data_IF_537877830379
#
_entry.id   IF_537877830379
#
_cell.length_a   1.000
_cell.length_b   1.000
_cell.length_c   1.000
_cell.angle_alpha   90.00
_cell.angle_beta   90.00
_cell.angle_gamma   90.00
#
_symmetry.space_group_name_H-M   'P 1'
#
loop_
_entity.id
_entity.type
_entity.pdbx_description
1 polymer ?
#
# COMPACT_ATOMS: atom_id res chain seq x y z
N UNK A 1 8.70 33.16 26.36
CA UNK A 1 10.25 32.93 27.17
C UNK A 1 10.17 31.29 27.18
N UNK A 2 10.22 30.41 26.19
CA UNK A 2 9.97 29.10 26.09
C UNK A 2 11.39 28.83 26.63
N UNK A 3 11.32 28.23 27.98
CA UNK A 3 11.96 27.16 29.18
C UNK A 3 12.27 25.95 27.92
N UNK A 4 13.91 25.97 27.36
CA UNK A 4 14.63 24.98 26.70
C UNK A 4 15.18 24.33 28.33
N UNK A 5 14.25 23.32 28.71
CA UNK A 5 14.84 22.82 29.83
C UNK A 5 16.25 21.60 29.29
N UNK A 6 17.50 22.48 29.78
CA UNK A 6 18.52 21.71 29.06
C UNK A 6 18.70 20.15 29.60
N UNK A 7 19.05 19.67 28.90
CA UNK A 7 19.42 17.88 28.73
C UNK A 7 20.23 17.37 30.72
N UNK A 8 20.61 18.46 30.83
CA UNK A 8 21.53 18.58 31.93
C UNK A 8 20.95 18.52 33.38
N UNK A 9 19.87 19.38 33.35
CA UNK A 9 18.95 19.12 34.07
C UNK A 9 18.35 17.95 34.40
N UNK A 10 17.96 17.17 33.04
CA UNK A 10 17.36 15.52 33.87
C UNK A 10 18.23 14.39 34.15
N UNK A 11 19.79 14.76 33.39
CA UNK A 11 20.40 14.21 34.01
C UNK A 11 20.85 14.48 35.38
N UNK A 12 20.85 15.58 36.08
CA UNK A 12 21.23 15.89 37.60
C UNK A 12 19.93 15.00 38.41
N UNK A 13 19.14 15.66 38.01
CA UNK A 13 17.42 14.43 38.41
C UNK A 13 17.45 13.09 38.54
N UNK A 14 17.91 12.24 37.63
CA UNK A 14 18.14 10.69 37.49
C UNK A 14 19.81 10.62 38.55
N UNK A 15 20.45 11.50 38.87
CA UNK A 15 21.45 11.15 39.51
C UNK A 15 20.80 11.40 40.93
N UNK A 16 20.00 12.37 40.95
CA UNK A 16 19.49 12.34 42.40
C UNK A 16 18.52 11.55 42.84
N UNK A 17 17.65 10.62 42.34
CA UNK A 17 16.29 9.67 42.31
C UNK A 17 15.38 10.36 42.61
N UNK A 18 15.18 11.76 42.63
CA UNK A 18 13.73 12.26 42.31
C UNK A 18 12.96 12.16 41.41
N UNK A 19 11.98 10.84 41.44
CA UNK A 19 11.01 10.73 40.61
C UNK A 19 9.70 12.07 39.96
N UNK A 20 9.53 12.67 41.28
CA UNK A 20 8.10 13.21 41.18
C UNK A 20 8.81 14.97 40.19
N UNK A 21 9.90 15.21 40.25
CA UNK A 21 10.85 16.29 39.66
C UNK A 21 10.85 15.63 38.23
N UNK A 22 11.49 14.45 37.93
CA UNK A 22 11.65 14.26 36.75
C UNK A 22 10.16 14.36 36.34
N UNK A 23 9.44 13.53 36.42
CA UNK A 23 8.24 13.38 35.46
C UNK A 23 7.73 14.61 35.19
N UNK A 24 7.54 15.80 36.48
CA UNK A 24 7.28 17.10 35.86
C UNK A 24 8.15 17.58 34.91
N UNK A 25 9.46 17.40 34.97
CA UNK A 25 10.33 18.04 34.03
C UNK A 25 10.02 17.54 32.23
N UNK A 26 10.41 15.98 32.50
CA UNK A 26 9.62 15.15 30.92
C UNK A 26 8.69 15.80 30.34
N UNK A 27 7.84 16.05 31.47
CA UNK A 27 6.25 16.31 30.65
C UNK A 27 6.19 17.71 30.37
N UNK A 28 7.27 18.61 30.35
CA UNK A 28 7.31 19.83 29.70
C UNK A 28 8.08 20.30 29.02
N UNK A 29 9.02 19.08 28.89
CA UNK A 29 10.34 19.28 27.97
C UNK A 29 9.57 18.76 26.17
N UNK A 30 9.95 19.42 25.45
CA UNK A 30 9.28 19.24 23.66
C UNK A 30 10.50 18.67 22.78
N UNK A 31 11.09 17.77 22.17
CA UNK A 31 11.62 17.64 21.40
C UNK A 31 13.67 16.89 21.76
N UNK A 32 12.78 15.64 22.83
CA UNK A 32 14.55 15.26 23.04
C UNK A 32 14.64 14.11 21.82
N UNK A 33 15.91 14.00 21.35
CA UNK A 33 16.16 13.07 20.67
C UNK A 33 16.54 11.13 20.95
N UNK A 34 16.61 10.92 19.90
CA UNK A 34 16.70 9.42 20.48
C UNK A 34 18.31 9.02 20.87
N UNK A 35 19.49 9.65 20.60
CA UNK A 35 20.59 9.30 21.07
C UNK A 35 20.58 10.02 22.50
N UNK A 36 19.57 11.18 22.77
CA UNK A 36 19.91 11.43 23.83
C UNK A 36 19.02 10.71 24.93
N UNK A 37 17.89 9.79 24.36
CA UNK A 37 17.30 9.44 25.15
C UNK A 37 17.72 7.93 25.94
N UNK A 38 18.90 7.56 24.90
CA UNK A 38 19.14 5.78 25.26
C UNK A 38 20.29 6.64 26.11
N UNK A 39 21.06 7.92 25.96
CA UNK A 39 22.00 8.38 27.20
C UNK A 39 21.50 8.14 28.60
N UNK A 40 20.41 8.76 28.71
CA UNK A 40 19.34 8.62 29.83
C UNK A 40 19.15 7.63 30.53
N UNK A 41 18.77 6.76 29.58
CA UNK A 41 18.34 5.47 30.05
C UNK A 41 19.57 4.31 30.58
N UNK A 42 21.17 4.53 29.81
CA UNK A 42 21.84 4.24 30.24
C UNK A 42 22.46 4.86 31.89
N UNK A 43 22.31 5.96 31.73
CA UNK A 43 22.57 6.74 33.35
C UNK A 43 22.11 6.43 34.28
N UNK A 44 20.54 5.88 33.98
CA UNK A 44 19.63 5.17 35.15
C UNK A 44 20.10 3.80 35.71
N UNK A 45 20.58 3.46 36.98
CA UNK A 45 20.29 2.12 37.39
C UNK A 45 19.00 1.78 37.77
N UNK A 46 17.80 3.12 38.04
CA UNK A 46 16.57 2.18 38.52
C UNK A 46 15.24 1.66 37.21
N UNK A 47 15.38 0.60 37.53
CA UNK A 47 13.83 0.31 36.55
C UNK A 47 12.67 1.06 36.28
N UNK A 48 12.59 1.92 37.78
CA UNK A 48 11.42 2.60 37.66
C UNK A 48 11.65 4.17 37.12
N UNK A 49 12.58 4.64 36.66
CA UNK A 49 13.15 5.79 36.03
C UNK A 49 12.82 5.06 34.34
N UNK A 50 13.76 3.83 34.48
CA UNK A 50 13.40 3.47 32.43
C UNK A 50 12.27 3.05 32.26
N UNK A 51 11.45 2.79 32.95
CA UNK A 51 10.08 2.53 32.76
C UNK A 51 9.16 3.75 32.38
N UNK A 52 9.47 4.81 33.35
CA UNK A 52 8.67 6.09 32.93
C UNK A 52 9.89 6.71 31.86
N UNK A 53 10.77 6.68 31.66
CA UNK A 53 10.86 7.74 30.28
C UNK A 53 10.11 6.47 29.15
N UNK A 54 10.82 5.40 29.19
CA UNK A 54 10.11 4.72 27.88
C UNK A 54 8.64 4.62 27.96
N UNK A 55 7.79 4.92 28.53
CA UNK A 55 6.37 5.19 28.68
C UNK A 55 5.72 6.76 28.05
N UNK A 56 6.89 7.66 28.30
CA UNK A 56 6.43 9.20 27.96
C UNK A 56 6.79 9.49 26.32
N UNK A 57 7.76 8.86 26.15
CA UNK A 57 8.19 8.87 24.96
C UNK A 57 8.40 7.20 23.99
N UNK A 58 7.16 7.10 23.69
CA UNK A 58 6.69 5.82 22.71
C UNK A 58 7.65 5.77 21.05
N UNK A 59 7.39 7.30 20.88
CA UNK A 59 7.27 7.25 19.35
C UNK A 59 8.94 7.16 18.76
N UNK A 60 9.58 7.25 19.53
CA UNK A 60 11.05 7.06 19.56
C UNK A 60 11.66 5.58 19.06
N UNK A 61 10.91 4.50 19.64
CA UNK A 61 11.52 3.72 20.07
C UNK A 61 11.05 2.55 18.77
N UNK A 62 9.78 2.76 18.21
CA UNK A 62 9.80 1.77 16.98
C UNK A 62 10.65 2.72 15.56
N UNK A 63 11.62 3.36 15.55
CA UNK A 63 12.55 3.92 14.41
C UNK A 63 13.72 3.07 14.52
N UNK A 64 14.49 2.06 14.65
CA UNK A 64 15.47 1.59 14.44
C UNK A 64 15.38 -0.12 14.90
N UNK A 65 15.00 -1.19 13.93
CA UNK A 65 15.38 -2.67 14.01
C UNK A 65 16.00 -2.97 12.59
N UNK A 66 16.56 -3.02 11.43
CA UNK A 66 16.84 -4.39 10.50
C UNK A 66 17.73 -4.91 11.44
N UNK A 67 17.08 -5.75 11.23
CA UNK A 67 18.00 -7.19 10.94
C UNK A 67 19.44 -7.15 12.00
N UNK A 68 19.06 -8.47 12.98
CA UNK A 68 19.96 -9.21 13.49
C UNK A 68 19.15 -10.75 14.04
N UNK A 69 19.38 -12.06 13.43
CA UNK A 69 19.36 -12.96 13.86
C UNK A 69 20.18 -13.40 15.63
N UNK A 70 19.83 -13.68 16.42
CA UNK A 70 20.36 -15.16 17.47
C UNK A 70 19.60 -15.84 18.06
N UNK A 71 20.14 -17.21 18.00
CA UNK A 71 19.36 -18.39 18.57
C UNK A 71 19.17 -18.06 20.21
N UNK A 72 18.48 -18.76 20.52
CA UNK A 72 17.79 -19.24 21.79
C UNK A 72 17.63 -20.10 22.11
N UNK A 73 18.05 -21.47 22.32
CA UNK A 73 16.86 -22.45 22.94
C UNK A 73 16.21 -22.32 24.69
N UNK A 74 15.29 -22.46 24.78
CA UNK A 74 14.70 -23.16 26.00
C UNK A 74 13.19 -22.62 25.99
N UNK A 75 12.14 -23.79 26.19
CA UNK A 75 11.12 -24.43 26.75
C UNK A 75 9.83 -23.81 25.97
N UNK A 76 8.81 -24.61 25.73
CA UNK A 76 7.79 -23.78 24.86
C UNK A 76 6.33 -23.62 26.01
N UNK A 77 6.44 -21.88 25.72
CA UNK A 77 4.90 -21.35 26.49
C UNK A 77 4.47 -21.19 25.63
N UNK A 78 3.81 -22.02 25.29
CA UNK A 78 2.50 -22.33 24.17
C UNK A 78 1.54 -20.95 24.33
N UNK A 79 1.22 -20.29 23.82
CA UNK A 79 0.23 -19.17 23.95
C UNK A 79 -1.11 -19.87 23.61
N UNK A 80 -2.02 -19.86 24.25
CA UNK A 80 -3.32 -19.63 24.03
C UNK A 80 -4.48 -20.29 22.98
N UNK A 81 -3.44 -18.82 22.15
CA UNK A 81 -4.44 -18.83 20.45
C UNK A 81 -3.39 -19.52 19.56
N UNK A 82 -2.39 -19.84 19.92
CA UNK A 82 -1.58 -20.84 18.93
C UNK A 82 -1.95 -22.00 18.79
N UNK A 83 -2.93 -22.71 20.00
CA UNK A 83 -3.19 -23.90 20.40
C UNK A 83 -4.77 -24.37 19.67
N UNK A 84 -5.51 -23.46 19.76
CA UNK A 84 -6.72 -22.88 19.05
C UNK A 84 -6.94 -22.58 17.96
N UNK A 85 -6.18 -21.81 17.40
CA UNK A 85 -6.14 -22.22 15.70
C UNK A 85 -5.83 -23.32 15.01
N UNK A 86 -4.55 -24.12 15.56
CA UNK A 86 -3.82 -25.46 15.13
C UNK A 86 -5.48 -26.47 14.99
N UNK A 87 -5.95 -26.73 16.54
CA UNK A 87 -7.06 -27.14 16.56
C UNK A 87 -8.38 -26.91 15.74
N UNK A 88 -8.39 -25.25 15.03
CA UNK A 88 -9.88 -24.81 14.35
C UNK A 88 -9.01 -25.54 12.94
N UNK A 89 -7.96 -25.87 12.39
CA UNK A 89 -7.49 -25.94 11.12
C UNK A 89 -7.46 -27.79 10.82
N UNK A 90 -7.38 -28.46 12.16
CA UNK A 90 -7.40 -29.74 12.14
C UNK A 90 -8.45 -30.22 11.87
N UNK A 91 -9.78 -29.25 12.54
CA UNK A 91 -11.25 -29.64 12.32
C UNK A 91 -11.89 -29.73 11.06
N UNK A 92 -10.89 -28.83 10.20
CA UNK A 92 -11.62 -28.38 8.65
C UNK A 92 -10.89 -29.23 7.57
N UNK A 93 -9.55 -29.91 8.25
CA UNK A 93 -9.20 -30.72 7.26
C UNK A 93 -9.66 -31.39 6.21
N UNK A 94 -9.21 -31.95 5.14
CA UNK A 94 -9.77 -32.61 3.98
C UNK A 94 -9.07 -34.04 3.77
N UNK A 95 -7.84 -33.72 4.49
CA UNK A 95 -6.50 -34.78 3.95
C UNK A 95 -6.31 -34.84 2.83
N UNK A 96 -6.51 -33.51 2.07
CA UNK A 96 -5.73 -33.33 0.59
C UNK A 96 -4.74 -32.13 1.01
N UNK A 97 -3.58 -32.51 0.98
CA UNK A 97 -2.17 -31.61 1.03
C UNK A 97 -2.34 -30.10 0.44
N UNK A 98 -2.76 -30.33 -0.87
CA UNK A 98 -3.15 -28.75 -1.41
C UNK A 98 -4.14 -28.18 -1.14
N UNK A 99 -5.37 -28.72 -0.85
CA UNK A 99 -6.58 -27.96 -0.36
C UNK A 99 -6.50 -27.31 1.54
N UNK A 100 -5.74 -28.21 2.11
CA UNK A 100 -5.20 -27.87 3.51
C UNK A 100 -4.32 -26.84 3.69
N UNK A 101 -2.91 -26.78 2.23
CA UNK A 101 -2.60 -25.80 2.30
C UNK A 101 -3.04 -24.55 1.87
N UNK A 102 -4.36 -24.33 0.99
CA UNK A 102 -4.91 -23.05 0.59
C UNK A 102 -5.91 -22.87 1.82
N UNK A 103 -6.80 -23.89 2.63
CA UNK A 103 -7.38 -23.52 3.41
C UNK A 103 -6.44 -22.55 4.51
N UNK A 104 -5.40 -22.97 4.74
CA UNK A 104 -4.31 -22.79 5.56
C UNK A 104 -4.08 -20.86 5.09
N UNK A 105 -3.66 -20.65 4.25
CA UNK A 105 -3.63 -19.43 3.50
C UNK A 105 -4.68 -18.73 3.63
N UNK A 106 -6.24 -18.67 3.31
CA UNK A 106 -7.25 -18.40 3.94
C UNK A 106 -7.65 -17.89 5.14
N UNK A 107 -7.18 -18.96 6.25
CA UNK A 107 -7.41 -18.57 7.41
C UNK A 107 -6.32 -17.70 8.22
N UNK A 108 -4.86 -17.59 7.19
CA UNK A 108 -4.27 -16.77 8.26
C UNK A 108 -4.95 -14.71 7.50
N UNK A 109 -5.25 -15.26 6.35
CA UNK A 109 -5.64 -13.77 5.83
C UNK A 109 -7.07 -13.15 6.46
N UNK A 110 -7.59 -14.14 7.20
CA UNK A 110 -9.19 -13.55 8.15
C UNK A 110 -8.43 -12.87 9.04
N UNK A 111 -7.25 -13.67 10.04
CA UNK A 111 -6.38 -13.69 10.99
C UNK A 111 -5.53 -12.69 11.33
N UNK A 112 -4.95 -12.31 9.89
CA UNK A 112 -4.36 -10.82 9.68
C UNK A 112 -5.00 -9.61 9.21
N UNK A 113 -6.37 -9.72 8.64
CA UNK A 113 -7.50 -8.95 8.90
C UNK A 113 -8.31 -8.13 9.93
N UNK A 114 -9.10 -8.57 10.49
CA UNK A 114 -9.69 -8.89 11.46
C UNK A 114 -9.29 -9.65 12.97
N UNK A 115 -9.32 -8.30 13.79
CA UNK A 115 -8.77 -8.51 15.33
C UNK A 115 -9.57 -9.54 15.87
N UNK A 116 -10.70 -9.64 15.85
CA UNK A 116 -11.56 -9.87 16.70
C UNK A 116 -12.49 -11.69 16.17
N UNK A 117 -11.32 -12.30 15.44
CA UNK A 117 -11.96 -13.16 14.51
C UNK A 117 -12.50 -14.79 15.31
N UNK A 118 -13.00 -15.26 15.55
CA UNK A 118 -13.56 -16.41 16.06
C UNK A 118 -12.38 -17.43 14.75
N UNK A 119 -11.34 -18.31 15.90
CA UNK A 119 -11.13 -19.12 14.87
C UNK A 119 -11.70 -20.15 14.13
N UNK A 120 -12.53 -20.72 14.87
CA UNK A 120 -13.54 -22.04 14.23
C UNK A 120 -14.39 -21.04 12.93
N UNK A 121 -14.74 -20.04 12.99
CA UNK A 121 -15.66 -19.73 11.91
C UNK A 121 -14.69 -19.39 10.65
N UNK A 122 -13.53 -18.45 10.93
CA UNK A 122 -12.86 -18.16 10.02
C UNK A 122 -12.27 -20.00 9.15
N UNK A 123 -12.03 -20.80 10.25
CA UNK A 123 -11.46 -21.99 9.49
C UNK A 123 -13.24 -23.07 8.63
N UNK A 124 -14.05 -22.95 9.11
CA UNK A 124 -15.07 -23.05 8.20
C UNK A 124 -15.17 -22.72 6.86
N UNK A 125 -15.44 -21.44 6.87
CA UNK A 125 -15.43 -19.92 5.89
C UNK A 125 -14.27 -20.45 4.75
N UNK A 126 -12.54 -20.29 5.11
CA UNK A 126 -11.64 -20.96 4.57
C UNK A 126 -11.83 -22.10 3.52
N UNK A 127 -12.37 -22.99 4.54
CA UNK A 127 -12.70 -24.43 3.65
C UNK A 127 -13.81 -24.29 2.78
N UNK A 128 -14.94 -23.47 3.10
CA UNK A 128 -15.92 -23.10 2.12
C UNK A 128 -15.51 -22.77 0.58
N UNK A 129 -14.76 -21.86 0.90
CA UNK A 129 -14.26 -21.11 0.02
C UNK A 129 -13.14 -21.80 -1.14
N UNK A 130 -12.16 -22.24 -0.15
CA UNK A 130 -11.29 -23.39 -0.99
C UNK A 130 -12.06 -24.55 -1.86
N UNK A 131 -13.00 -25.15 -1.25
CA UNK A 131 -14.35 -25.66 -2.09
C UNK A 131 -14.86 -25.52 -3.21
N UNK A 132 -15.23 -24.11 -3.02
CA UNK A 132 -16.06 -23.45 -4.40
C UNK A 132 -14.57 -23.58 -5.05
N UNK A 133 -13.22 -23.05 -4.90
CA UNK A 133 -12.23 -22.60 -5.94
C UNK A 133 -11.76 -23.79 -6.37
N UNK A 134 -12.10 -24.94 -5.44
CA UNK A 134 -11.22 -26.10 -6.36
C UNK A 134 -12.26 -27.24 -7.36
N UNK A 135 -13.76 -26.60 -7.22
CA UNK A 135 -14.58 -27.17 -8.16
C UNK A 135 -14.61 -26.72 -9.46
N UNK A 136 -13.75 -25.27 -9.83
CA UNK A 136 -13.51 -24.64 -11.12
C UNK A 136 -11.92 -25.50 -12.00
N UNK A 137 -11.97 -24.85 -12.95
CA UNK A 137 -10.67 -25.36 -14.04
C UNK A 137 -9.43 -25.50 -13.05
N UNK A 138 -9.00 -26.67 -13.06
CA UNK A 138 -7.34 -26.86 -12.28
C UNK A 138 -6.44 -25.69 -12.53
N UNK A 139 -6.49 -25.17 -14.18
CA UNK A 139 -5.31 -24.42 -14.48
C UNK A 139 -5.67 -23.17 -13.70
N UNK A 140 -6.85 -22.64 -13.19
CA UNK A 140 -6.51 -21.36 -12.92
C UNK A 140 -6.92 -21.83 -11.10
N UNK A 141 -7.28 -22.72 -10.53
CA UNK A 141 -7.34 -23.31 -8.85
C UNK A 141 -6.02 -21.68 -8.60
N UNK A 142 -4.98 -22.22 -8.54
CA UNK A 142 -3.50 -21.27 -8.16
C UNK A 142 -3.67 -19.90 -8.49
N UNK A 143 -3.59 -19.50 -9.91
CA UNK A 143 -4.27 -18.29 -10.17
C UNK A 143 -5.48 -17.40 -9.11
N UNK A 144 -6.18 -18.23 -9.03
CA UNK A 144 -7.78 -17.65 -7.86
C UNK A 144 -7.39 -18.08 -6.56
N UNK A 145 -6.31 -18.49 -6.08
CA UNK A 145 -5.90 -18.81 -4.74
C UNK A 145 -5.24 -17.49 -4.38
N UNK A 146 -4.01 -17.42 -4.85
CA UNK A 146 -3.10 -16.42 -4.62
C UNK A 146 -4.08 -14.73 -5.03
N UNK A 147 -4.60 -14.52 -6.05
CA UNK A 147 -5.44 -13.45 -6.27
C UNK A 147 -6.48 -13.22 -5.16
N UNK A 148 -7.40 -14.20 -4.65
CA UNK A 148 -8.49 -14.32 -3.74
C UNK A 148 -8.18 -13.68 -2.35
N UNK A 149 -6.68 -14.89 -2.12
CA UNK A 149 -6.18 -14.57 -0.64
C UNK A 149 -5.63 -12.79 -0.88
N UNK A 150 -4.89 -12.29 -1.80
CA UNK A 150 -4.47 -11.20 -2.17
C UNK A 150 -4.93 -10.14 -1.75
N UNK A 151 -6.46 -10.26 -2.23
CA UNK A 151 -7.99 -9.47 -1.96
C UNK A 151 -8.37 -9.26 -0.16
N UNK A 152 -8.11 -10.46 -0.02
CA UNK A 152 -8.43 -10.54 1.41
C UNK A 152 -7.40 -10.20 2.64
N UNK A 153 -6.53 -9.74 2.20
CA UNK A 153 -5.23 -9.52 2.76
C UNK A 153 -5.05 -7.89 2.69
N UNK A 154 -5.83 -7.33 1.76
CA UNK A 154 -5.31 -5.37 1.30
C UNK A 154 -5.96 -5.00 2.77
N UNK A 155 -4.97 -4.42 3.04
CA UNK A 155 -5.10 -3.43 4.46
C UNK A 155 -5.68 -2.24 3.86
N UNK A 156 -5.98 -1.75 2.87
CA UNK A 156 -6.60 -0.27 1.76
C UNK A 156 -7.97 -1.17 1.44
N UNK A 157 -8.46 -2.43 2.19
CA UNK A 157 -9.51 -2.36 1.92
C UNK A 157 -10.44 -3.82 3.47
N UNK A 158 -10.08 -3.17 4.42
CA UNK A 158 -10.80 -4.09 5.15
C UNK A 158 -11.79 -4.71 5.54
N UNK A 159 -13.32 -3.77 4.76
CA UNK A 159 -14.17 -3.50 4.73
C UNK A 159 -14.59 -5.33 3.74
N UNK A 160 -13.79 -5.52 2.84
CA UNK A 160 -14.00 -6.68 1.92
C UNK A 160 -13.92 -8.02 2.44
N UNK A 161 -13.30 -8.20 3.34
CA UNK A 161 -13.00 -8.82 4.40
C UNK A 161 -13.50 -9.00 5.57
N UNK A 162 -14.17 -8.10 6.17
CA UNK A 162 -15.64 -8.16 7.22
C UNK A 162 -16.70 -8.65 6.16
N UNK A 163 -17.19 -8.13 4.94
CA UNK A 163 -18.08 -8.66 4.78
C UNK A 163 -18.10 -9.88 4.21
N UNK A 164 -17.23 -10.26 3.74
CA UNK A 164 -17.46 -11.88 3.62
C UNK A 164 -17.22 -12.90 4.54
N UNK A 165 -16.50 -12.43 5.90
CA UNK A 165 -16.61 -12.96 6.97
C UNK A 165 -17.50 -13.14 8.10
N UNK A 166 -18.37 -11.84 7.98
CA UNK A 166 -19.88 -11.76 8.37
C UNK A 166 -21.00 -12.26 7.71
N UNK A 167 -20.58 -12.57 6.21
CA UNK A 167 -21.73 -13.37 5.48
C UNK A 167 -22.27 -13.00 4.70
N UNK A 168 -21.98 -11.27 4.36
CA UNK A 168 -22.96 -10.74 3.58
C UNK A 168 -22.49 -11.03 2.51
N UNK A 169 -21.16 -11.44 2.10
CA UNK A 169 -20.58 -11.91 0.70
C UNK A 169 -20.83 -13.39 0.54
N UNK A 170 -21.76 -14.14 0.04
CA UNK A 170 -21.61 -15.60 0.11
C UNK A 170 -20.08 -16.08 -0.26
N UNK A 171 -19.51 -17.44 0.02
CA UNK A 171 -18.22 -17.94 -0.42
C UNK A 171 -18.48 -17.77 -2.09
N UNK A 172 -19.67 -18.94 -2.30
CA UNK A 172 -19.58 -18.91 -4.18
C UNK A 172 -19.55 -17.64 -4.64
N UNK A 173 -20.26 -16.09 -4.43
CA UNK A 173 -20.18 -15.34 -5.04
C UNK A 173 -18.84 -14.57 -4.60
N UNK A 174 -18.06 -14.95 -3.46
CA UNK A 174 -16.69 -14.04 -3.15
C UNK A 174 -15.76 -15.36 -4.60
N UNK A 175 -15.97 -16.15 -4.68
CA UNK A 175 -15.55 -16.28 -6.19
C UNK A 175 -15.59 -16.12 -7.27
N UNK A 176 -16.76 -15.78 -7.43
CA UNK A 176 -17.30 -14.95 -8.69
C UNK A 176 -16.97 -13.74 -8.87
N UNK A 177 -16.79 -13.21 -8.08
CA UNK A 177 -16.68 -11.93 -8.03
C UNK A 177 -15.20 -11.60 -9.04
N UNK A 178 -15.44 -10.22 -9.94
CA UNK A 178 -13.59 -9.46 -10.50
C UNK A 178 -13.26 -9.05 -10.05
N UNK A 179 -12.15 -8.54 -10.26
CA UNK A 179 -10.77 -7.56 -9.14
C UNK A 179 -11.62 -6.44 -9.17
N UNK A 180 -12.44 -5.64 -10.48
CA UNK A 180 -12.69 -4.66 -10.38
C UNK A 180 -13.96 -4.35 -9.13
N UNK A 181 -15.08 -5.78 -8.99
CA UNK A 181 -15.93 -6.07 -7.78
C UNK A 181 -15.32 -5.74 -6.68
N UNK A 182 -14.08 -6.28 -6.43
CA UNK A 182 -13.23 -6.34 -5.27
C UNK A 182 -12.43 -5.46 -4.72
N UNK A 183 -12.36 -4.30 -5.75
CA UNK A 183 -11.70 -2.72 -5.26
C UNK A 183 -12.14 -1.68 -4.04
N UNK A 184 -11.71 -1.36 -3.24
CA UNK A 184 -12.49 -0.46 -1.99
C UNK A 184 -12.87 0.47 -2.95
N UNK A 185 -14.19 1.31 -2.97
CA UNK A 185 -15.14 2.11 -2.66
C UNK A 185 -13.98 3.47 -3.78
N UNK A 186 -13.10 3.82 -3.05
CA UNK A 186 -12.21 4.83 -3.05
C UNK A 186 -11.50 4.82 -4.69
N UNK A 187 -11.14 3.67 -4.44
CA UNK A 187 -9.84 3.05 -5.78
C UNK A 187 -11.23 3.22 -6.93
N UNK A 188 -11.98 2.62 -7.03
CA UNK A 188 -13.11 2.41 -8.02
C UNK A 188 -13.39 3.84 -8.69
N UNK A 189 -13.53 4.81 -7.67
CA UNK A 189 -14.38 6.35 -7.98
C UNK A 189 -12.70 6.73 -8.65
N UNK A 190 -11.72 6.72 -7.71
CA UNK A 190 -9.99 7.48 -8.67
C UNK A 190 -10.45 6.72 -10.01
N UNK A 191 -10.50 5.51 -10.23
CA UNK A 191 -10.50 4.72 -11.68
C UNK A 191 -11.37 5.08 -12.58
N UNK A 192 -12.83 5.40 -12.25
CA UNK A 192 -13.17 6.40 -12.83
C UNK A 192 -12.68 7.54 -13.56
N UNK A 193 -12.72 8.34 -12.32
CA UNK A 193 -12.16 9.29 -13.03
C UNK A 193 -11.06 9.82 -13.59
N UNK A 194 -10.19 8.99 -13.29
CA UNK A 194 -9.21 8.81 -14.60
C UNK A 194 -9.26 8.28 -15.81
N UNK A 195 -10.27 7.43 -15.94
CA UNK A 195 -11.04 6.99 -17.27
C UNK A 195 -11.73 8.16 -17.99
N UNK A 196 -12.05 8.96 -17.24
CA UNK A 196 -13.54 10.12 -17.51
C UNK A 196 -11.78 11.49 -18.25
N UNK A 197 -11.15 11.32 -17.44
CA UNK A 197 -10.29 12.15 -17.38
C UNK A 197 -9.14 12.44 -18.64
N UNK A 198 -8.92 10.48 -19.44
CA UNK A 198 -7.97 9.61 -20.08
C UNK A 198 -9.23 9.98 -21.13
N UNK A 199 -10.22 9.69 -21.27
CA UNK A 199 -11.00 9.94 -22.01
C UNK A 199 -11.27 11.17 -22.99
N UNK A 200 -11.48 12.14 -21.92
CA UNK A 200 -11.94 13.47 -22.42
C UNK A 200 -10.35 14.10 -23.32
N UNK A 201 -9.24 13.61 -22.41
CA UNK A 201 -7.78 13.86 -23.23
C UNK A 201 -7.34 13.80 -24.44
N UNK A 202 -7.97 12.58 -24.85
CA UNK A 202 -7.74 11.59 -26.28
C UNK A 202 -8.76 11.93 -27.21
N UNK A 203 -10.11 12.98 -26.69
CA UNK A 203 -10.80 13.60 -27.59
C UNK A 203 -10.30 14.93 -27.78
N UNK A 204 -9.65 15.50 -27.16
CA UNK A 204 -8.75 17.10 -27.49
C UNK A 204 -7.86 16.73 -28.70
N UNK A 205 -8.19 17.50 -29.90
CA UNK A 205 -7.40 17.24 -30.75
C UNK A 205 -6.32 17.80 -30.59
N UNK A 206 -5.26 17.34 -30.91
CA UNK A 206 -3.98 17.76 -30.53
C UNK A 206 -3.66 18.74 -31.56
N UNK A 207 -3.00 19.87 -30.92
CA UNK A 207 -3.15 21.31 -31.16
C UNK A 207 -1.51 20.88 -32.35
N UNK A 208 -1.70 21.34 -33.89
CA UNK A 208 -0.91 21.37 -34.79
C UNK A 208 0.16 22.32 -34.71
N UNK A 209 1.25 22.40 -34.61
CA UNK A 209 2.19 23.70 -34.81
C UNK A 209 1.52 24.22 -36.03
N UNK A 210 0.75 25.19 -35.67
CA UNK A 210 0.34 25.90 -36.96
C UNK A 210 1.17 27.92 -37.01
N UNK A 211 1.65 27.95 -38.02
CA UNK A 211 2.13 29.19 -38.23
C UNK A 211 2.00 30.12 -39.39
N UNK A 212 1.67 31.50 -39.67
CA UNK A 212 0.88 32.32 -40.31
C UNK A 212 2.02 33.34 -41.03
N UNK A 213 2.94 31.93 -41.66
CA UNK A 213 3.92 32.62 -42.48
C UNK A 213 3.51 32.89 -43.96
N UNK A 214 2.38 31.71 -44.13
CA UNK A 214 2.09 31.20 -45.44
C UNK A 214 0.54 31.38 -45.38
N UNK A 215 0.66 31.83 -46.44
CA UNK A 215 -1.31 32.17 -46.89
C UNK A 215 -1.91 30.86 -48.31
N UNK A 216 -2.70 30.31 -47.70
CA UNK A 216 -3.49 28.94 -48.49
C UNK A 216 -4.40 29.71 -49.47
N UNK A 217 -4.00 29.48 -50.73
CA UNK A 217 -3.97 30.29 -52.37
C UNK A 217 -6.03 29.39 -52.14
N UNK A 218 -5.78 28.55 -51.50
CA UNK A 218 -7.35 27.58 -51.72
C UNK A 218 -9.10 28.35 -50.60
N UNK A 219 -9.05 28.23 -49.68
CA UNK A 219 -9.37 29.16 -48.24
C UNK A 219 -8.87 30.62 -48.18
N UNK A 220 -8.03 30.95 -48.40
CA UNK A 220 -7.71 32.32 -48.36
C UNK A 220 -6.53 32.66 -47.05
N UNK A 221 -6.94 31.43 -46.12
CA UNK A 221 -7.02 31.67 -44.37
C UNK A 221 -4.84 31.22 -44.38
N UNK A 222 -4.71 31.69 -43.28
CA UNK A 222 -2.79 31.48 -42.99
C UNK A 222 -2.80 30.66 -41.67
N UNK A 223 -3.49 29.90 -41.58
CA UNK A 223 -3.75 28.76 -40.97
C UNK A 223 -2.56 27.29 -41.43
N UNK A 224 -1.34 27.26 -41.63
CA UNK A 224 -0.92 26.09 -42.10
C UNK A 224 0.42 25.73 -41.30
N UNK A 225 0.71 24.53 -41.05
CA UNK A 225 1.83 24.21 -40.54
C UNK A 225 2.93 23.38 -41.67
N UNK A 226 4.09 24.14 -40.94
CA UNK A 226 5.21 23.38 -42.30
C UNK A 226 6.02 22.27 -41.22
N UNK A 227 6.91 21.57 -42.46
CA UNK A 227 7.91 20.92 -42.06
C UNK A 227 8.77 20.93 -42.91
N UNK A 228 10.37 20.93 -42.47
CA UNK A 228 11.22 21.20 -43.32
C UNK A 228 11.95 19.38 -43.68
N UNK A 229 12.35 18.97 -45.15
CA UNK A 229 13.01 17.83 -45.38
C UNK A 229 13.81 17.94 -46.06
N UNK A 230 15.19 17.74 -46.45
CA UNK A 230 15.74 17.60 -47.12
C UNK A 230 15.65 16.31 -48.10
N UNK A 231 14.94 16.79 -48.96
CA UNK A 231 14.77 15.82 -50.10
C UNK A 231 15.04 15.81 -51.68
N UNK A 232 16.64 16.54 -51.81
CA UNK A 232 18.00 17.01 -53.01
C UNK A 232 19.02 17.08 -51.87
N UNK A 233 20.08 16.80 -52.96
CA UNK A 233 21.35 15.90 -52.93
C UNK A 233 21.94 17.60 -52.04
N UNK A 234 23.08 17.56 -51.27
CA UNK A 234 23.64 18.42 -50.48
C UNK A 234 23.74 20.05 -50.65
N UNK A 235 23.89 20.17 -52.02
CA UNK A 235 24.31 21.52 -52.54
C UNK A 235 22.81 21.91 -53.05
N UNK A 236 21.37 21.26 -52.27
CA UNK A 236 20.39 22.49 -52.59
C UNK A 236 19.88 22.55 -51.45
N UNK A 237 19.47 23.63 -51.00
CA UNK A 237 18.29 23.98 -49.78
C UNK A 237 17.41 23.26 -49.48
N UNK A 238 17.07 22.82 -47.79
CA UNK A 238 16.20 22.27 -48.06
C UNK A 238 14.59 22.71 -47.95
N UNK A 239 13.78 21.28 -48.49
CA UNK A 239 11.93 21.72 -49.16
C UNK A 239 11.66 22.09 -47.89
N UNK A 240 11.21 22.80 -48.29
CA UNK A 240 9.45 23.33 -47.16
C UNK A 240 8.25 22.40 -47.43
N UNK A 241 8.11 21.83 -46.65
CA UNK A 241 6.56 21.41 -47.08
C UNK A 241 5.27 22.11 -46.03
N UNK A 242 4.49 22.96 -46.64
CA UNK A 242 3.18 23.21 -46.19
C UNK A 242 2.17 22.51 -46.57
N UNK A 243 1.30 22.54 -45.15
CA UNK A 243 -0.41 21.72 -44.82
C UNK A 243 -0.87 22.36 -44.51
N UNK A 244 -2.49 23.27 -44.83
CA UNK A 244 -3.09 23.69 -44.55
C UNK A 244 -4.41 23.03 -44.14
N UNK A 245 -4.71 24.22 -42.82
CA UNK A 245 -6.35 23.20 -42.19
C UNK A 245 -7.56 22.93 -43.17
N UNK A 246 -7.46 23.64 -44.16
CA UNK A 246 -8.79 22.93 -45.41
C UNK A 246 -8.12 21.53 -46.38
N UNK A 247 -6.75 21.04 -45.84
CA UNK A 247 -6.39 20.14 -46.52
C UNK A 247 -5.67 20.33 -47.10
N UNK A 248 -5.23 21.21 -48.16
CA UNK A 248 -4.70 21.66 -49.07
C UNK A 248 -2.98 21.70 -48.70
N UNK A 249 -1.79 20.89 -49.67
CA UNK A 249 -0.77 20.65 -49.42
C UNK A 249 -0.16 21.54 -50.89
N UNK A 250 1.47 21.75 -50.23
CA UNK A 250 2.05 22.32 -51.30
C UNK A 250 3.43 22.55 -50.77
N UNK A 251 4.63 22.83 -51.62
CA UNK A 251 6.05 22.72 -51.38
C UNK A 251 6.80 23.93 -51.67
N UNK A 252 7.54 24.45 -51.14
CA UNK A 252 8.45 25.84 -51.72
C UNK A 252 9.96 24.91 -51.70
N UNK A 253 10.54 25.31 -52.78
CA UNK A 253 11.33 24.90 -53.02
C UNK A 253 12.85 26.29 -52.67
#
# INVERSE_FOLDING_TARGET
>A
MDQVTSLEEIKRLIKRKDLEALDSVLSASRGISASDLEELIKLSDSKKIQSLIKTKYPEIIRGESTNKKEMEEKTPSVSRDDTDSSLALEEVATGESQKDRSIKMFFEAFKTSISDCSNRHAAFLAKQITTEIFGRNPSDIAKLIRSKCLNLKDKNNPVLCRRVYDGEISPSRYVDMTSEEMKSESLRNEEVKMIEVSLYECQIPTQKAETDMFKCNKCGERKCSYRQLQTRSGDEPMTTFVTCECGNKWRFC
#
